data_IF_598423595012
#
_entry.id   IF_598423595012
#
_cell.length_a   1.000
_cell.length_b   1.000
_cell.length_c   1.000
_cell.angle_alpha   90.00
_cell.angle_beta   90.00
_cell.angle_gamma   90.00
#
_symmetry.space_group_name_H-M   'P 1'
#
loop_
_entity.id
_entity.type
_entity.pdbx_description
1 polymer ?
#
# COMPACT_ATOMS: atom_id res chain seq x y z
N UNK A 1 -42.76 -1.76 -33.12
CA UNK A 1 -43.81 -0.77 -33.14
C UNK A 1 -43.60 0.67 -31.59
N UNK A 2 -43.02 2.09 -32.60
CA UNK A 2 -42.42 3.07 -31.65
C UNK A 2 -41.19 3.17 -30.88
N UNK A 3 -40.10 3.05 -31.21
CA UNK A 3 -39.59 4.47 -31.38
C UNK A 3 -39.27 5.33 -29.92
N UNK A 4 -38.15 5.53 -30.14
CA UNK A 4 -37.05 6.15 -29.06
C UNK A 4 -37.19 7.13 -29.85
N UNK A 5 -37.79 8.28 -28.59
CA UNK A 5 -37.34 10.14 -28.87
C UNK A 5 -36.52 10.89 -28.30
N UNK A 6 -35.23 11.38 -28.84
CA UNK A 6 -34.25 12.69 -28.39
C UNK A 6 -34.78 13.83 -29.29
N UNK A 7 -34.97 14.97 -28.82
CA UNK A 7 -34.23 16.53 -29.77
C UNK A 7 -33.34 16.68 -29.42
N UNK A 8 -32.03 16.83 -30.00
CA UNK A 8 -31.88 18.10 -31.31
C UNK A 8 -31.12 18.77 -30.63
N UNK A 9 -29.80 19.32 -30.81
CA UNK A 9 -29.28 19.61 -31.63
C UNK A 9 -29.35 21.32 -31.83
N UNK A 10 -28.02 21.99 -32.23
CA UNK A 10 -27.11 22.70 -32.97
C UNK A 10 -26.22 23.53 -32.31
N UNK A 11 -24.96 23.36 -33.48
CA UNK A 11 -23.94 23.79 -33.59
C UNK A 11 -23.80 25.67 -33.66
N UNK A 12 -22.46 26.06 -33.16
CA UNK A 12 -22.16 27.18 -34.30
C UNK A 12 -20.80 27.45 -34.08
N UNK A 13 -20.18 27.47 -35.63
CA UNK A 13 -18.75 27.71 -35.92
C UNK A 13 -17.65 29.07 -36.10
N UNK A 14 -16.39 29.03 -36.11
CA UNK A 14 -15.77 29.99 -36.78
C UNK A 14 -15.30 31.48 -36.28
N UNK A 15 -14.63 31.77 -36.44
CA UNK A 15 -13.02 31.47 -37.47
C UNK A 15 -11.79 32.52 -36.46
N UNK A 16 -10.69 32.44 -37.68
CA UNK A 16 -9.30 33.27 -37.42
C UNK A 16 -9.24 34.81 -37.28
N UNK A 17 -7.90 34.93 -36.56
CA UNK A 17 -7.40 35.92 -36.41
C UNK A 17 -6.17 36.10 -35.85
N UNK A 18 -4.58 35.98 -37.14
CA UNK A 18 -3.66 36.41 -36.59
C UNK A 18 -3.26 37.68 -36.77
N UNK A 19 -2.46 38.34 -35.76
CA UNK A 19 -1.19 39.63 -35.41
C UNK A 19 -0.25 39.32 -34.80
N UNK A 20 1.32 39.39 -35.60
CA UNK A 20 2.31 39.37 -34.75
C UNK A 20 2.23 41.26 -34.88
N UNK A 21 2.76 42.14 -33.81
CA UNK A 21 3.91 42.84 -33.38
C UNK A 21 4.98 42.73 -32.48
N UNK A 22 6.07 42.94 -33.39
CA UNK A 22 7.42 43.24 -32.65
C UNK A 22 7.58 44.55 -32.20
N UNK A 23 8.24 45.37 -30.86
CA UNK A 23 8.10 46.31 -30.77
C UNK A 23 9.77 46.44 -29.89
N UNK A 24 10.71 46.73 -30.12
CA UNK A 24 12.13 46.85 -29.36
C UNK A 24 12.02 48.16 -28.51
N UNK A 25 12.46 47.73 -27.47
CA UNK A 25 12.87 48.92 -26.25
C UNK A 25 14.35 48.87 -25.47
N UNK A 26 15.46 49.45 -26.25
CA UNK A 26 16.61 49.71 -24.63
C UNK A 26 16.37 50.80 -23.62
N UNK A 27 16.61 49.80 -22.27
CA UNK A 27 16.91 51.11 -21.27
C UNK A 27 17.34 50.64 -19.91
N UNK A 28 18.12 50.63 -19.37
CA UNK A 28 18.61 50.99 -18.20
C UNK A 28 19.20 49.65 -17.25
N UNK A 29 20.73 50.23 -16.77
CA UNK A 29 21.29 49.55 -16.06
C UNK A 29 21.25 49.80 -14.59
N UNK A 30 21.67 48.79 -13.39
CA UNK A 30 21.97 49.12 -12.34
C UNK A 30 20.65 48.33 -11.44
N UNK A 31 20.94 47.13 -10.52
CA UNK A 31 20.12 46.63 -9.58
C UNK A 31 20.86 45.63 -9.01
N UNK A 32 22.09 45.33 -9.20
CA UNK A 32 22.39 43.86 -8.73
C UNK A 32 22.40 43.87 -7.31
N UNK A 33 21.02 42.86 -6.92
CA UNK A 33 20.97 42.41 -5.48
C UNK A 33 19.42 40.98 -6.15
N UNK A 34 20.04 39.83 -7.34
CA UNK A 34 18.85 38.76 -6.99
C UNK A 34 20.01 37.31 -6.80
N UNK A 35 21.01 37.48 -7.21
CA UNK A 35 21.65 36.13 -7.33
C UNK A 35 21.97 35.00 -6.06
N UNK A 36 21.60 36.00 -4.58
CA UNK A 36 21.46 35.02 -3.54
C UNK A 36 19.74 34.19 -3.11
N UNK A 37 19.18 34.96 -3.60
CA UNK A 37 17.69 34.38 -3.08
C UNK A 37 17.46 33.01 -4.17
N UNK A 38 17.82 33.36 -5.49
CA UNK A 38 17.61 31.71 -6.21
C UNK A 38 18.78 30.74 -5.77
N UNK A 39 19.98 30.60 -4.93
CA UNK A 39 20.83 29.68 -4.41
C UNK A 39 20.21 29.29 -3.67
N UNK A 40 19.53 29.92 -2.77
CA UNK A 40 18.84 29.52 -1.65
C UNK A 40 17.58 29.45 -2.15
N UNK A 41 16.74 29.45 -2.90
CA UNK A 41 15.71 29.15 -3.10
C UNK A 41 15.31 27.72 -3.61
N UNK A 42 16.51 27.76 -4.48
CA UNK A 42 16.94 25.71 -4.94
C UNK A 42 17.41 24.99 -4.42
N UNK A 43 18.66 25.36 -3.26
CA UNK A 43 18.67 24.56 -2.02
C UNK A 43 17.66 23.68 -1.59
N UNK A 44 16.77 25.48 -0.17
CA UNK A 44 15.59 24.70 0.03
C UNK A 44 14.65 23.46 -0.66
N UNK A 45 14.14 23.85 -2.07
CA UNK A 45 13.98 23.46 -2.76
C UNK A 45 13.95 21.85 -3.28
N UNK A 46 15.90 21.68 -3.26
CA UNK A 46 16.01 20.43 -3.21
C UNK A 46 16.41 19.52 -2.17
N UNK A 47 16.31 20.33 -0.66
CA UNK A 47 16.34 19.56 0.34
C UNK A 47 15.40 19.21 0.62
N UNK A 48 14.09 19.92 0.15
CA UNK A 48 12.44 19.21 0.41
C UNK A 48 12.44 18.01 -0.12
N UNK A 49 12.56 18.23 -1.88
CA UNK A 49 12.44 17.07 -2.12
C UNK A 49 13.47 15.98 -2.09
N UNK A 50 14.69 15.79 -1.40
CA UNK A 50 15.69 14.64 -0.69
C UNK A 50 14.86 14.53 0.46
N UNK A 51 14.28 15.66 1.30
CA UNK A 51 13.65 15.26 2.54
C UNK A 51 12.28 13.84 1.96
N UNK A 52 11.40 14.37 1.01
CA UNK A 52 10.26 14.01 0.29
C UNK A 52 10.53 12.56 0.18
N UNK A 53 11.94 12.12 -0.77
CA UNK A 53 12.24 11.17 -1.40
C UNK A 53 12.81 10.02 -0.10
N UNK A 54 13.19 10.53 0.97
CA UNK A 54 13.74 9.90 2.02
C UNK A 54 12.74 9.25 2.66
N UNK A 55 11.40 9.45 2.58
CA UNK A 55 10.55 8.75 3.83
C UNK A 55 9.35 8.15 2.54
N UNK A 56 8.67 7.38 3.18
CA UNK A 56 7.59 6.52 2.67
C UNK A 56 6.06 7.61 2.84
N UNK A 57 5.81 7.99 1.99
CA UNK A 57 4.49 8.67 1.94
C UNK A 57 3.20 8.38 3.00
N UNK A 58 3.14 9.42 3.44
CA UNK A 58 1.73 9.35 4.12
C UNK A 58 1.71 8.72 5.81
N UNK A 59 2.95 8.18 5.75
CA UNK A 59 3.14 7.42 7.10
C UNK A 59 3.76 8.88 7.94
N UNK A 60 3.08 9.03 9.01
CA UNK A 60 3.51 10.06 10.16
C UNK A 60 4.51 9.47 11.22
N UNK A 61 5.56 10.26 12.10
CA UNK A 61 6.30 10.21 12.99
C UNK A 61 6.32 8.81 13.15
N UNK A 62 4.86 8.42 14.28
CA UNK A 62 4.63 7.49 15.25
C UNK A 62 5.03 6.05 14.72
N UNK A 63 4.59 6.22 13.18
CA UNK A 63 4.80 4.71 12.50
C UNK A 63 6.19 4.75 12.05
N UNK A 64 6.47 5.89 11.30
CA UNK A 64 8.18 5.77 10.39
C UNK A 64 9.13 5.39 12.10
N UNK A 65 9.47 5.87 13.09
CA UNK A 65 10.01 5.32 14.07
C UNK A 65 10.24 3.65 14.63
N UNK A 66 8.99 3.02 14.19
CA UNK A 66 8.66 1.82 14.15
C UNK A 66 9.22 0.84 12.91
N UNK A 67 9.11 1.82 12.04
CA UNK A 67 9.84 0.73 10.57
C UNK A 67 11.36 0.72 11.27
N UNK A 68 11.96 -0.40 11.35
CA UNK A 68 13.39 -1.09 11.32
C UNK A 68 14.58 -0.15 10.40
N UNK A 69 15.29 0.05 10.70
CA UNK A 69 16.29 1.04 10.34
C UNK A 69 17.14 0.17 9.25
N UNK A 70 17.11 -0.84 9.03
CA UNK A 70 17.85 -1.91 8.58
C UNK A 70 16.90 -2.45 6.74
N UNK A 71 15.25 -2.16 7.53
CA UNK A 71 14.44 -1.95 6.22
C UNK A 71 14.50 -1.47 4.44
N UNK A 72 14.35 -2.54 4.07
CA UNK A 72 14.56 -1.71 2.52
C UNK A 72 13.23 -2.05 1.57
N UNK A 73 12.22 -2.95 2.48
CA UNK A 73 11.32 -3.29 1.26
C UNK A 73 10.15 -2.65 2.36
N UNK A 74 8.98 -1.62 2.43
CA UNK A 74 7.61 -1.52 2.92
C UNK A 74 6.70 -1.91 1.85
N UNK A 75 5.36 -2.71 2.65
CA UNK A 75 4.47 -2.89 1.89
C UNK A 75 3.76 -1.65 2.80
N UNK A 76 2.77 -0.73 1.81
CA UNK A 76 2.31 0.33 2.51
C UNK A 76 0.63 0.07 2.69
N UNK A 77 -0.55 -0.15 3.75
CA UNK A 77 -1.70 -0.60 3.46
C UNK A 77 -2.44 0.34 3.21
N UNK A 78 -2.54 1.21 2.62
CA UNK A 78 -3.64 3.00 2.88
C UNK A 78 -4.81 2.33 2.71
N UNK A 79 -5.86 2.14 3.93
CA UNK A 79 -6.96 2.32 3.94
C UNK A 79 -7.37 3.84 3.44
N UNK A 80 -9.10 3.14 2.85
CA UNK A 80 -9.93 4.36 2.41
C UNK A 80 -10.37 5.49 3.31
N UNK A 81 -10.65 4.61 4.88
CA UNK A 81 -11.00 5.53 5.94
C UNK A 81 -10.70 4.40 7.34
N UNK A 82 -11.67 5.00 8.16
CA UNK A 82 -11.67 3.77 9.78
C UNK A 82 -12.28 3.05 9.34
N UNK A 83 -13.48 2.81 8.92
CA UNK A 83 -14.68 2.34 8.85
C UNK A 83 -15.12 1.71 7.50
N UNK A 84 -13.81 1.98 6.38
CA UNK A 84 -13.89 1.12 5.24
C UNK A 84 -12.99 -0.03 5.15
N UNK A 85 -13.54 -1.00 4.58
CA UNK A 85 -12.98 -2.32 3.77
C UNK A 85 -12.25 -1.90 2.41
N UNK A 86 -12.13 -0.62 2.40
CA UNK A 86 -11.51 -0.42 0.89
C UNK A 86 -10.19 0.04 1.08
N UNK A 87 -9.25 -0.48 0.23
CA UNK A 87 -7.33 -0.04 0.57
C UNK A 87 -6.98 -0.20 -0.64
N UNK A 88 -5.65 0.81 -0.35
CA UNK A 88 -4.57 0.41 -1.96
C UNK A 88 -3.40 0.09 -0.98
N UNK A 89 -3.09 -1.38 -1.31
CA UNK A 89 -1.61 -1.86 -1.20
C UNK A 89 -0.19 -1.36 -1.89
N UNK A 90 0.84 -0.78 -1.61
CA UNK A 90 1.75 -0.02 -2.34
C UNK A 90 3.28 -0.58 -1.78
N UNK A 91 4.30 -1.13 -2.64
CA UNK A 91 5.34 -1.67 -2.40
C UNK A 91 6.35 -0.60 -2.69
N UNK A 92 6.67 -0.39 -1.73
CA UNK A 92 8.09 0.73 -1.36
C UNK A 92 9.29 -0.23 -1.17
N UNK A 93 10.28 0.22 -2.32
CA UNK A 93 11.95 -0.35 -2.38
C UNK A 93 12.90 1.00 -2.09
N UNK A 94 14.03 0.46 -0.74
CA UNK A 94 14.93 1.48 -0.56
C UNK A 94 15.81 1.33 -1.44
N UNK A 95 16.37 2.36 -2.24
CA UNK A 95 17.63 2.70 -2.99
C UNK A 95 18.36 3.75 -2.88
N UNK A 96 19.33 3.35 -2.27
CA UNK A 96 20.36 4.50 -0.90
C UNK A 96 19.64 5.19 -0.09
N UNK A 97 19.33 6.12 0.17
CA UNK A 97 18.48 6.82 1.18
C UNK A 97 17.06 7.37 0.91
N UNK A 98 16.57 6.88 -0.42
CA UNK A 98 15.37 6.86 -1.05
C UNK A 98 14.34 5.66 -1.04
N UNK A 99 13.37 6.42 -0.47
CA UNK A 99 11.97 5.54 -0.71
C UNK A 99 11.44 5.58 -2.32
N UNK A 100 11.58 4.61 -3.33
CA UNK A 100 10.91 4.20 -4.51
C UNK A 100 9.79 3.55 -4.43
N UNK A 101 8.69 3.97 -5.17
CA UNK A 101 7.25 3.41 -5.55
C UNK A 101 7.43 2.40 -6.15
N UNK A 102 7.29 1.20 -6.26
CA UNK A 102 7.69 0.01 -7.31
C UNK A 102 6.04 -0.31 -7.72
N UNK A 103 5.64 -0.79 -6.95
CA UNK A 103 4.08 -1.02 -7.79
C UNK A 103 2.96 -0.88 -6.82
N UNK A 104 1.77 -0.68 -7.33
CA UNK A 104 0.41 -0.62 -6.38
C UNK A 104 -0.72 -1.29 -6.93
N UNK A 105 -1.36 -1.94 -5.98
CA UNK A 105 -2.89 -2.85 -6.05
C UNK A 105 -4.01 -2.73 -4.88
N UNK A 106 -5.40 -2.36 -5.82
CA UNK A 106 -6.73 -2.26 -4.81
C UNK A 106 -6.39 -3.59 -3.90
N UNK A 107 -7.15 -3.39 -2.98
CA UNK A 107 -7.29 -4.83 -2.13
C UNK A 107 -8.54 -4.07 -0.98
N UNK A 108 -8.33 -5.12 -0.06
CA UNK A 108 -9.71 -4.96 0.73
C UNK A 108 -8.89 -5.25 2.24
N UNK A 109 -9.42 -4.58 3.44
CA UNK A 109 -8.80 -4.67 4.60
C UNK A 109 -10.02 -5.08 5.44
N UNK A 110 -9.98 -5.53 6.22
CA UNK A 110 -11.48 -5.83 7.74
C UNK A 110 -12.36 -4.81 6.95
N UNK A 111 -13.81 -5.87 6.95
CA UNK A 111 -14.71 -5.18 7.05
C UNK A 111 -15.33 -4.07 7.59
N UNK A 112 -14.95 -4.08 8.52
CA UNK A 112 -15.31 -2.86 9.70
C UNK A 112 -14.30 -1.75 9.49
N UNK A 113 -13.40 -2.23 8.60
CA UNK A 113 -11.98 -1.15 8.84
C UNK A 113 -10.87 -1.55 9.87
N UNK A 114 -10.31 -0.46 10.24
CA UNK A 114 -9.13 -0.14 10.93
C UNK A 114 -9.15 -0.17 12.77
N UNK A 115 -8.31 -0.77 13.20
CA UNK A 115 -8.12 -0.09 14.73
C UNK A 115 -7.09 -0.21 15.17
N UNK A 116 -6.39 0.32 16.41
CA UNK A 116 -5.79 0.59 16.82
C UNK A 116 -5.47 -0.52 18.14
N UNK A 117 -6.41 -0.92 18.55
CA UNK A 117 -6.96 -2.20 19.55
C UNK A 117 -7.88 -3.11 19.04
N UNK A 118 -6.94 -4.05 18.71
CA UNK A 118 -7.28 -5.05 17.54
C UNK A 118 -7.67 -6.64 18.43
N UNK A 119 -8.92 -6.75 18.26
CA UNK A 119 -9.24 -8.19 19.13
C UNK A 119 -10.00 -8.92 17.87
N UNK A 120 -10.27 -10.22 18.23
CA UNK A 120 -10.55 -11.51 17.74
C UNK A 120 -12.29 -11.32 17.54
N UNK A 121 -12.50 -11.49 16.84
CA UNK A 121 -13.67 -11.35 16.02
C UNK A 121 -13.53 -9.73 15.59
N UNK A 122 -13.13 -9.13 15.84
CA UNK A 122 -13.71 -7.31 15.89
C UNK A 122 -14.30 -6.89 14.13
N UNK A 123 -13.58 -8.19 13.31
CA UNK A 123 -13.69 -7.49 11.85
C UNK A 123 -12.81 -6.44 11.58
N UNK A 124 -12.25 -6.19 12.10
CA UNK A 124 -10.88 -4.68 11.83
C UNK A 124 -9.57 -5.69 11.50
N UNK A 125 -8.71 -4.51 10.64
CA UNK A 125 -7.47 -4.90 10.50
C UNK A 125 -6.41 -4.20 11.57
N UNK A 126 -5.68 -4.29 12.03
CA UNK A 126 -4.70 -3.73 12.98
C UNK A 126 -3.83 -2.84 12.46
N UNK A 127 -4.09 -1.53 13.04
CA UNK A 127 -3.20 -0.10 12.46
C UNK A 127 -1.67 -0.93 13.57
N UNK A 128 -0.61 -0.79 12.16
CA UNK A 128 0.58 -0.56 12.61
C UNK A 128 1.79 -0.89 11.67
N UNK A 129 2.91 -1.35 12.32
CA UNK A 129 4.36 -1.87 11.75
C UNK A 129 4.44 -3.14 12.03
N UNK A 130 4.47 -4.28 10.91
CA UNK A 130 4.98 -5.70 11.50
C UNK A 130 5.86 -6.17 10.21
N UNK A 131 6.61 -6.90 10.85
CA UNK A 131 7.74 -7.70 9.80
C UNK A 131 6.71 -8.61 8.60
N UNK A 132 6.95 -9.20 8.02
CA UNK A 132 6.81 -10.16 7.17
C UNK A 132 8.17 -10.98 6.63
N UNK A 133 8.00 -12.13 7.28
CA UNK A 133 8.67 -13.76 7.69
C UNK A 133 8.45 -14.69 7.28
N UNK A 134 7.38 -14.64 6.75
CA UNK A 134 6.97 -16.40 6.49
C UNK A 134 5.72 -16.74 5.42
N UNK A 135 5.55 -17.18 4.67
CA UNK A 135 4.64 -17.37 3.49
C UNK A 135 4.49 -18.84 3.18
N UNK A 136 2.97 -18.75 2.21
CA UNK A 136 2.57 -20.39 2.02
C UNK A 136 1.40 -20.47 1.44
N UNK A 137 0.64 -21.24 1.88
CA UNK A 137 -0.37 -21.37 0.96
C UNK A 137 -1.21 -23.21 0.69
N UNK A 138 -1.58 -23.25 0.07
CA UNK A 138 -2.40 -24.56 -0.52
C UNK A 138 -1.40 -24.72 -1.87
N UNK A 139 -1.25 -23.92 -2.34
CA UNK A 139 -0.81 -23.80 -3.98
C UNK A 139 0.93 -23.83 -3.50
N UNK A 140 1.72 -24.79 -4.58
CA UNK A 140 3.16 -24.66 -4.79
C UNK A 140 3.85 -23.05 -4.70
N UNK A 141 5.07 -23.59 -4.06
CA UNK A 141 5.92 -21.88 -4.45
C UNK A 141 5.45 -21.06 -5.77
N UNK A 142 5.25 -20.12 -6.07
CA UNK A 142 5.64 -19.48 -7.44
C UNK A 142 6.75 -18.50 -7.43
N UNK A 143 7.47 -19.09 -7.03
CA UNK A 143 9.28 -18.60 -6.76
C UNK A 143 9.15 -17.92 -5.34
N UNK A 144 8.81 -17.96 -4.46
CA UNK A 144 9.17 -16.82 -3.50
C UNK A 144 10.18 -16.75 -2.64
N UNK A 145 10.88 -15.89 -2.19
CA UNK A 145 11.78 -15.64 -1.36
C UNK A 145 11.78 -15.62 -0.06
N UNK A 146 10.96 -15.29 0.47
CA UNK A 146 10.52 -15.57 1.80
C UNK A 146 10.11 -17.28 2.25
N UNK A 147 10.86 -18.01 2.94
CA UNK A 147 10.05 -18.96 3.55
C UNK A 147 8.82 -19.44 3.30
N UNK A 148 8.62 -20.45 2.51
CA UNK A 148 7.30 -20.78 1.98
C UNK A 148 7.10 -22.29 2.67
N UNK A 149 5.70 -22.32 2.88
CA UNK A 149 5.49 -23.37 3.52
C UNK A 149 4.41 -23.61 2.48
N UNK A 150 4.03 -25.05 1.72
CA UNK A 150 2.90 -25.34 1.59
C UNK A 150 2.14 -26.24 2.18
N UNK A 151 1.20 -26.43 2.34
CA UNK A 151 0.24 -26.99 3.51
C UNK A 151 -1.02 -27.09 2.70
N UNK A 152 -1.75 -28.19 2.99
CA UNK A 152 -3.22 -28.44 2.46
C UNK A 152 -4.31 -27.82 3.88
N UNK A 153 -3.26 -27.76 5.12
CA UNK A 153 -3.93 -26.98 6.08
C UNK A 153 -4.64 -25.65 6.03
N UNK A 154 -3.74 -25.18 5.04
CA UNK A 154 -4.17 -23.58 4.73
C UNK A 154 -5.81 -23.37 4.16
N UNK A 155 -6.04 -25.15 3.45
CA UNK A 155 -7.46 -24.71 2.12
C UNK A 155 -8.75 -23.98 3.37
N UNK A 156 -9.48 -23.22 2.44
CA UNK A 156 -10.21 -22.60 3.46
C UNK A 156 -11.86 -23.31 3.21
N UNK A 157 -12.76 -23.50 4.63
CA UNK A 157 -13.51 -24.97 4.50
C UNK A 157 -14.37 -24.82 3.58
N UNK A 158 -14.49 -26.03 3.11
CA UNK A 158 -15.78 -26.04 2.07
C UNK A 158 -17.40 -25.66 2.16
N UNK A 159 -17.47 -25.64 3.77
CA UNK A 159 -18.64 -25.05 3.86
C UNK A 159 -18.76 -23.45 3.94
N UNK A 160 -17.73 -22.78 3.34
CA UNK A 160 -17.75 -21.17 3.16
C UNK A 160 -18.12 -21.16 2.07
N UNK A 161 -18.74 -19.71 1.41
CA UNK A 161 -19.04 -19.46 0.11
C UNK A 161 -18.10 -20.04 -1.30
N UNK A 162 -18.25 -20.27 -2.04
CA UNK A 162 -16.93 -20.68 -3.32
C UNK A 162 -16.66 -19.35 -2.97
N UNK A 163 -16.65 -18.23 -3.62
CA UNK A 163 -15.81 -17.15 -3.76
C UNK A 163 -14.37 -17.16 -2.63
N UNK A 164 -14.57 -17.77 -1.63
CA UNK A 164 -13.88 -17.55 -0.48
C UNK A 164 -12.71 -19.03 -0.27
N UNK A 165 -12.90 -20.27 -1.59
CA UNK A 165 -12.44 -21.22 -1.36
C UNK A 165 -10.96 -21.24 -2.06
N UNK A 166 -10.37 -19.80 -2.29
CA UNK A 166 -8.95 -19.48 -3.00
C UNK A 166 -8.71 -18.71 -2.27
N UNK A 167 -9.27 -17.96 -0.98
CA UNK A 167 -8.53 -17.12 -0.15
C UNK A 167 -7.09 -17.04 0.32
N UNK A 168 -6.57 -18.53 1.34
CA UNK A 168 -4.97 -19.02 1.46
C UNK A 168 -4.65 -19.44 0.64
N UNK A 169 -4.94 -19.68 -1.11
CA UNK A 169 -4.20 -20.54 -1.88
C UNK A 169 -2.59 -19.73 -1.69
N UNK A 170 -2.26 -18.49 -1.60
CA UNK A 170 -1.30 -17.86 -1.54
C UNK A 170 -1.46 -17.09 -0.18
N UNK A 171 -0.65 -16.66 0.76
CA UNK A 171 -0.66 -16.33 1.78
C UNK A 171 1.16 -15.84 2.19
N UNK A 172 1.14 -14.50 2.86
CA UNK A 172 2.17 -14.09 3.43
C UNK A 172 1.98 -13.55 4.73
N UNK A 173 2.76 -13.97 5.82
CA UNK A 173 1.76 -13.62 7.61
C UNK A 173 2.17 -12.56 7.91
N UNK A 174 1.41 -11.59 8.45
CA UNK A 174 2.03 -10.49 8.64
C UNK A 174 2.67 -10.62 10.21
N UNK A 175 3.22 -10.42 11.12
CA UNK A 175 3.97 -10.80 12.23
C UNK A 175 3.25 -9.81 13.54
N UNK A 176 1.61 -10.08 13.57
CA UNK A 176 0.73 -9.56 14.76
C UNK A 176 0.42 -10.83 15.62
N UNK A 177 0.88 -10.89 16.71
CA UNK A 177 1.05 -11.96 17.53
C UNK A 177 1.11 -13.39 17.07
N UNK A 178 1.93 -13.65 16.77
CA UNK A 178 2.53 -14.82 16.16
C UNK A 178 4.13 -15.17 16.49
N UNK A 179 4.14 -16.21 16.38
CA UNK A 179 5.94 -16.52 16.23
C UNK A 179 6.54 -16.54 15.09
N UNK A 180 7.60 -15.36 14.91
CA UNK A 180 8.24 -14.98 13.60
C UNK A 180 9.33 -16.30 13.47
N UNK A 181 8.81 -16.36 11.71
CA UNK A 181 9.72 -17.37 11.45
C UNK A 181 9.49 -18.99 11.48
N UNK A 182 8.29 -19.30 11.54
CA UNK A 182 7.27 -20.24 11.90
C UNK A 182 6.06 -20.16 10.37
N UNK A 183 5.84 -21.28 10.27
CA UNK A 183 4.67 -21.76 9.18
C UNK A 183 3.43 -20.36 9.43
N UNK A 184 2.93 -19.79 8.43
CA UNK A 184 1.73 -19.27 8.18
C UNK A 184 0.32 -19.48 8.86
N UNK A 185 0.32 -20.98 9.09
CA UNK A 185 -0.63 -21.42 9.60
C UNK A 185 -0.38 -22.34 10.80
N UNK A 186 0.92 -22.06 11.97
CA UNK A 186 1.20 -22.07 13.30
C UNK A 186 0.55 -21.23 14.08
N UNK A 187 -0.52 -21.94 15.20
CA UNK A 187 -1.44 -21.31 15.75
C UNK A 187 -1.07 -20.32 17.21
N UNK A 188 -0.18 -20.67 17.63
CA UNK A 188 0.86 -20.25 18.53
C UNK A 188 0.72 -18.72 18.57
N UNK A 189 -0.44 -17.89 19.40
CA UNK A 189 -0.53 -16.61 20.03
C UNK A 189 0.25 -16.20 21.07
N UNK A 190 1.62 -15.77 21.32
CA UNK A 190 2.33 -15.08 22.27
C UNK A 190 1.55 -14.30 23.26
N UNK A 191 0.09 -13.54 22.76
CA UNK A 191 -0.77 -12.37 23.68
C UNK A 191 -1.79 -12.80 23.38
N UNK A 192 -2.11 -14.28 23.87
CA UNK A 192 -3.24 -14.69 23.92
C UNK A 192 -4.56 -14.97 22.38
N UNK A 193 -5.52 -15.62 22.56
CA UNK A 193 -6.35 -15.60 21.61
C UNK A 193 -7.35 -14.28 21.38
N UNK A 194 -7.47 -14.17 22.81
CA UNK A 194 -8.35 -12.59 22.62
C UNK A 194 -8.13 -11.77 21.57
N UNK A 195 -6.56 -11.17 21.68
CA UNK A 195 -5.58 -10.50 20.72
C UNK A 195 -5.69 -10.29 19.51
N UNK A 196 -6.24 -11.73 18.90
CA UNK A 196 -6.57 -11.55 17.73
C UNK A 196 -5.03 -12.67 17.03
N UNK A 197 -5.30 -13.10 16.18
CA UNK A 197 -3.72 -13.69 15.22
C UNK A 197 -4.17 -14.12 13.59
N UNK A 198 -3.56 -14.62 13.56
CA UNK A 198 -3.30 -15.00 11.70
C UNK A 198 -4.35 -14.47 10.94
N UNK A 199 -3.80 -13.22 10.87
CA UNK A 199 -3.88 -12.11 9.53
C UNK A 199 -2.36 -11.89 8.95
N UNK A 200 -3.45 -11.65 7.59
CA UNK A 200 -2.33 -12.27 6.51
C UNK A 200 -2.50 -11.23 5.52
N UNK A 201 -1.37 -11.01 4.31
CA UNK A 201 -2.12 -10.63 3.11
C UNK A 201 -1.93 -12.16 2.52
N UNK A 202 -3.21 -11.87 1.43
CA UNK A 202 -3.90 -12.92 0.82
C UNK A 202 -4.73 -12.96 -0.33
N UNK A 203 -5.13 -14.12 -1.03
CA UNK A 203 -5.86 -14.14 -2.27
C UNK A 203 -7.44 -13.28 -1.96
N UNK A 204 -7.68 -11.66 -3.04
CA UNK A 204 -9.04 -11.36 -2.79
C UNK A 204 -10.27 -12.62 -3.32
N UNK A 205 -10.96 -11.75 -2.84
CA UNK A 205 -12.54 -12.60 -3.12
C UNK A 205 -13.64 -11.54 -3.13
N UNK A 206 -13.51 -10.03 -3.57
CA UNK A 206 -14.31 -9.09 -3.81
C UNK A 206 -15.01 -8.73 -2.92
N UNK A 207 -14.73 -8.69 -1.15
CA UNK A 207 -15.00 -8.21 -0.38
C UNK A 207 -14.35 -7.72 1.10
N UNK A 208 -14.56 -6.75 1.96
CA UNK A 208 -13.82 -6.86 3.28
C UNK A 208 -13.43 -8.06 3.74
N UNK A 209 -12.67 -8.26 4.29
CA UNK A 209 -11.84 -9.74 5.36
C UNK A 209 -12.31 -9.55 6.87
N UNK A 210 -11.99 -10.84 6.98
CA UNK A 210 -11.74 -10.52 8.85
C UNK A 210 -11.30 -9.74 9.39
N UNK A 211 -9.77 -9.39 9.39
CA UNK A 211 -8.77 -8.72 9.30
C UNK A 211 -7.97 -8.73 8.40
N UNK A 212 -7.47 -9.59 7.81
CA UNK A 212 -6.23 -9.76 6.83
C UNK A 212 -6.38 -8.58 5.82
N UNK A 213 -5.43 -8.76 4.75
CA UNK A 213 -5.35 -7.93 3.87
C UNK A 213 -5.56 -8.55 2.74
N UNK A 214 -6.59 -8.75 1.65
CA UNK A 214 -6.88 -9.08 0.72
C UNK A 214 -6.64 -8.87 -0.88
N UNK A 215 -6.12 -9.44 -1.73
CA UNK A 215 -5.11 -9.58 -3.09
C UNK A 215 -5.30 -9.58 -4.22
N UNK A 216 -5.54 -9.13 -5.94
CA UNK A 216 -5.38 -9.99 -6.69
C UNK A 216 -4.59 -11.49 -6.91
N UNK A 217 -4.39 -12.09 -7.73
CA UNK A 217 -3.34 -13.18 -7.97
C UNK A 217 -2.20 -12.61 -8.21
N UNK A 218 -2.28 -11.88 -9.29
CA UNK A 218 -1.30 -11.39 -9.38
C UNK A 218 -0.37 -10.16 -8.47
N UNK A 219 -0.78 -9.70 -7.98
CA UNK A 219 -0.24 -8.82 -6.88
C UNK A 219 0.42 -9.60 -5.67
N UNK A 220 0.08 -11.15 -5.29
CA UNK A 220 0.31 -11.93 -4.52
C UNK A 220 1.58 -12.42 -4.95
N UNK A 221 1.10 -13.02 -6.13
CA UNK A 221 2.41 -13.75 -6.85
C UNK A 221 3.85 -12.77 -7.37
N UNK A 222 3.78 -11.39 -7.09
CA UNK A 222 4.70 -10.37 -7.76
C UNK A 222 5.02 -10.06 -6.50
N UNK A 223 4.19 -10.30 -4.91
CA UNK A 223 4.71 -9.83 -3.58
C UNK A 223 5.55 -11.20 -3.45
N UNK A 224 5.08 -12.17 -3.48
CA UNK A 224 5.74 -13.65 -2.72
C UNK A 224 7.52 -14.16 -3.57
N UNK A 225 7.19 -13.25 -5.03
CA UNK A 225 9.11 -12.91 -5.62
C UNK A 225 9.90 -12.04 -5.63
N UNK A 226 9.42 -11.43 -5.19
CA UNK A 226 9.82 -9.72 -4.53
C UNK A 226 10.58 -9.53 -3.15
N UNK A 227 9.24 -10.16 -2.26
CA UNK A 227 9.76 -9.96 -0.67
C UNK A 227 11.16 -10.58 -0.39
N UNK A 228 12.28 -9.97 -0.18
CA UNK A 228 13.26 -10.34 0.19
C UNK A 228 13.88 -10.12 1.40
N UNK A 229 13.97 -11.81 2.31
CA UNK A 229 14.01 -11.77 3.95
C UNK A 229 15.76 -11.04 4.18
N UNK A 230 16.23 -10.78 3.39
CA UNK A 230 17.57 -10.40 4.01
C UNK A 230 17.38 -8.27 3.38
N UNK A 231 16.21 -8.14 2.92
CA UNK A 231 15.91 -6.61 3.08
C UNK A 231 14.96 -6.34 3.84
N UNK A 232 14.76 -7.25 4.74
CA UNK A 232 14.22 -7.09 6.07
C UNK A 232 12.84 -6.44 5.12
N UNK A 233 11.98 -6.91 5.04
CA UNK A 233 10.46 -6.39 5.08
C UNK A 233 9.15 -6.27 5.85
N UNK A 234 8.52 -5.17 5.50
CA UNK A 234 8.01 -4.67 6.83
C UNK A 234 6.56 -4.12 5.79
N UNK A 235 5.42 -4.80 6.76
CA UNK A 235 3.95 -4.06 6.23
C UNK A 235 3.65 -2.64 7.28
N UNK A 236 3.44 -1.59 6.76
CA UNK A 236 3.05 -0.78 7.56
C UNK A 236 1.46 -0.39 7.26
N UNK A 237 0.74 0.06 8.14
CA UNK A 237 -1.02 -0.77 7.58
C UNK A 237 -1.48 0.31 8.36
N UNK A 238 -3.19 0.83 7.96
CA UNK A 238 -3.98 1.58 8.59
C UNK A 238 -4.54 2.65 7.70
N UNK A 239 -5.77 2.91 8.28
CA UNK A 239 -6.55 4.06 7.32
C UNK A 239 -5.75 5.64 7.74
N UNK A 240 -6.18 6.70 6.76
CA UNK A 240 -5.64 7.96 6.39
C UNK A 240 -5.43 8.86 7.57
N UNK A 241 -6.04 8.84 8.54
CA UNK A 241 -5.59 9.61 9.90
C UNK A 241 -4.76 8.68 10.45
N UNK A 242 -5.26 7.20 10.84
CA UNK A 242 -3.63 6.36 12.09
C UNK A 242 -2.82 6.13 11.45
N UNK A 243 -2.52 6.30 9.91
CA UNK A 243 -1.14 6.52 9.17
C UNK A 243 -0.69 7.99 9.33
N UNK A 244 -1.70 8.92 9.29
CA UNK A 244 -0.42 10.21 9.01
C UNK A 244 -0.20 10.99 10.44
N UNK A 245 -0.42 10.59 11.72
CA UNK A 245 -0.19 10.99 12.89
C UNK A 245 0.79 10.57 13.28
#
# INVERSE_FOLDING_TARGET
>A
MRKIGAPRAAAAAAALGTLLTALTACGGVQGNSTAEAGAAGNTVATRARTAEGTRVPGIGDRLRQRIPANSRQVVTVYGAGRDSADSTVVLYTKHGSSWERTRSWPAHNGKQGWTTDHHEGDRRSPVGVFTLTDAGGVLPDPGARLPYTRDASFAAPRRWAASHWHDFDYVIAIDYNRVKGTAPNDPTRPEGDAKGGSIWLHMDHGSGTSACVSLSKAAMEYLLRTLDPDRHPVVVMGDRGDLGV
#
